data_IF_046497621150
#
_entry.id   IF_046497621150
#
_cell.length_a   1.000
_cell.length_b   1.000
_cell.length_c   1.000
_cell.angle_alpha   90.00
_cell.angle_beta   90.00
_cell.angle_gamma   90.00
#
_symmetry.space_group_name_H-M   'P 1'
#
loop_
_entity.id
_entity.type
_entity.pdbx_description
1 polymer ?
#
# COMPACT_ATOMS: atom_id res chain seq x y z
N UNK A 1 15.20 -46.74 -42.78
CA UNK A 1 15.40 -44.98 -42.29
C UNK A 1 16.39 -45.90 -40.91
N UNK A 2 17.84 -45.66 -40.34
CA UNK A 2 18.47 -45.78 -38.96
C UNK A 2 17.99 -44.31 -38.54
N UNK A 3 17.22 -44.13 -37.77
CA UNK A 3 17.72 -43.48 -36.51
C UNK A 3 18.08 -43.34 -35.43
N UNK A 4 19.62 -42.82 -35.59
CA UNK A 4 20.80 -43.07 -35.19
C UNK A 4 20.63 -42.50 -33.30
N UNK A 5 21.02 -43.24 -32.73
CA UNK A 5 20.97 -42.32 -31.02
C UNK A 5 21.42 -41.32 -30.81
N UNK A 6 21.96 -40.92 -31.90
CA UNK A 6 22.68 -39.16 -31.66
C UNK A 6 21.20 -38.13 -32.26
N UNK A 7 20.30 -38.71 -33.04
CA UNK A 7 19.01 -38.38 -33.42
C UNK A 7 17.39 -38.32 -32.38
N UNK A 8 17.54 -39.22 -31.67
CA UNK A 8 16.76 -39.06 -30.49
C UNK A 8 17.32 -38.72 -28.96
N UNK A 9 18.53 -37.86 -29.41
CA UNK A 9 19.17 -37.37 -27.96
C UNK A 9 18.94 -36.15 -27.96
N UNK A 10 19.56 -35.60 -29.46
CA UNK A 10 19.09 -34.50 -29.72
C UNK A 10 17.67 -33.59 -29.56
N UNK A 11 16.87 -34.76 -30.29
CA UNK A 11 15.01 -34.34 -30.35
C UNK A 11 14.60 -34.00 -28.59
N UNK A 12 15.02 -35.22 -27.60
CA UNK A 12 14.85 -34.92 -26.38
C UNK A 12 15.35 -33.17 -25.59
N UNK A 13 16.31 -33.27 -26.24
CA UNK A 13 17.30 -32.10 -25.91
C UNK A 13 16.26 -30.81 -25.77
N UNK A 14 16.00 -30.65 -27.36
CA UNK A 14 15.25 -29.85 -27.77
C UNK A 14 13.65 -29.56 -27.01
N UNK A 15 13.12 -30.48 -26.91
CA UNK A 15 11.55 -30.60 -26.31
C UNK A 15 11.77 -30.19 -24.60
N UNK A 16 13.19 -30.81 -23.90
CA UNK A 16 13.86 -30.38 -22.80
C UNK A 16 13.67 -28.33 -22.46
N UNK A 17 14.04 -28.24 -23.40
CA UNK A 17 14.78 -26.68 -23.65
C UNK A 17 13.34 -25.95 -23.86
N UNK A 18 12.01 -26.40 -24.73
CA UNK A 18 11.42 -25.84 -24.84
C UNK A 18 10.18 -25.92 -23.76
N UNK A 19 10.26 -27.03 -23.49
CA UNK A 19 9.66 -26.82 -22.02
C UNK A 19 10.03 -25.88 -20.56
N UNK A 20 11.24 -25.85 -20.59
CA UNK A 20 11.92 -25.03 -19.55
C UNK A 20 11.78 -23.96 -19.88
N UNK A 21 12.15 -23.44 -21.44
CA UNK A 21 11.29 -22.50 -21.85
C UNK A 21 9.90 -21.54 -21.81
N UNK A 22 9.05 -22.61 -21.79
CA UNK A 22 7.52 -22.58 -21.50
C UNK A 22 7.43 -22.56 -20.26
N UNK A 23 7.98 -22.93 -19.38
CA UNK A 23 7.68 -22.93 -17.62
C UNK A 23 8.48 -21.44 -17.29
N UNK A 24 9.47 -20.70 -17.44
CA UNK A 24 9.79 -19.85 -17.14
C UNK A 24 9.17 -18.35 -17.78
N UNK A 25 8.78 -18.70 -19.16
CA UNK A 25 7.52 -17.61 -19.79
C UNK A 25 6.00 -17.75 -19.08
N UNK A 26 5.99 -18.84 -18.46
CA UNK A 26 4.34 -19.19 -17.21
C UNK A 26 4.87 -18.47 -15.83
N UNK A 27 5.89 -18.11 -15.53
CA UNK A 27 6.58 -17.67 -14.33
C UNK A 27 6.28 -16.33 -14.54
N UNK A 28 5.16 -16.01 -14.01
CA UNK A 28 4.60 -14.24 -14.19
C UNK A 28 5.67 -13.65 -13.54
N UNK A 29 5.88 -11.82 -14.03
CA UNK A 29 6.53 -10.92 -13.41
C UNK A 29 5.98 -11.42 -11.94
N UNK A 30 6.98 -11.19 -10.59
CA UNK A 30 6.87 -11.07 -9.45
C UNK A 30 6.09 -10.43 -9.20
N UNK A 31 4.93 -10.78 -8.15
CA UNK A 31 3.29 -9.66 -7.95
C UNK A 31 4.55 -8.44 -7.18
N UNK A 32 4.42 -7.69 -7.56
CA UNK A 32 4.83 -6.13 -6.60
C UNK A 32 4.89 -6.83 -5.13
N UNK A 33 5.92 -6.62 -4.52
CA UNK A 33 6.08 -6.81 -3.44
C UNK A 33 5.78 -6.34 -2.62
N UNK A 34 5.04 -4.95 -3.16
CA UNK A 34 4.11 -3.72 -2.34
C UNK A 34 2.64 -4.90 -2.40
N UNK A 35 1.40 -4.59 -1.17
CA UNK A 35 0.12 -4.74 -1.67
C UNK A 35 -0.57 -4.67 -0.55
N UNK A 36 -2.00 -4.10 -0.92
CA UNK A 36 -2.71 -4.16 -0.01
C UNK A 36 -2.93 -5.08 0.95
N UNK A 37 -2.45 -5.42 1.98
CA UNK A 37 -2.46 -6.59 3.13
C UNK A 37 -3.84 -6.63 3.69
N UNK A 38 -4.62 -5.68 4.15
CA UNK A 38 -5.81 -5.79 5.04
C UNK A 38 -6.36 -4.29 4.65
N UNK A 39 -7.75 -4.39 4.60
CA UNK A 39 -8.87 -2.96 5.13
C UNK A 39 -9.34 -3.38 6.04
N UNK A 40 -9.88 -2.69 7.12
CA UNK A 40 -11.16 -2.42 7.49
C UNK A 40 -12.41 -3.14 7.38
N UNK A 41 -12.79 -2.15 6.04
CA UNK A 41 -13.43 -2.84 5.03
C UNK A 41 -13.58 -1.89 4.26
N UNK A 42 -14.45 -3.15 3.28
CA UNK A 42 -14.13 -2.92 1.67
C UNK A 42 -15.36 -2.06 0.87
N UNK A 43 -16.34 -1.73 1.95
CA UNK A 43 -17.39 -0.17 1.69
C UNK A 43 -17.45 1.07 2.89
N UNK A 44 -18.17 1.73 2.19
CA UNK A 44 -18.25 2.86 2.92
C UNK A 44 -18.66 4.34 2.36
N UNK A 45 -19.82 4.82 3.05
CA UNK A 45 -20.21 6.21 2.60
C UNK A 45 -18.92 6.86 2.59
N UNK A 46 -19.40 8.30 2.03
CA UNK A 46 -18.49 9.47 2.41
C UNK A 46 -18.66 10.04 3.76
N UNK A 47 -17.18 9.74 4.72
CA UNK A 47 -17.70 9.94 5.95
C UNK A 47 -16.93 9.07 6.77
N UNK A 48 -17.37 7.78 6.33
CA UNK A 48 -16.94 6.49 6.94
C UNK A 48 -15.32 6.56 6.94
N UNK A 49 -15.00 6.11 8.20
CA UNK A 49 -12.97 5.77 8.12
C UNK A 49 -12.81 3.87 7.75
N UNK A 50 -11.77 4.12 7.37
CA UNK A 50 -11.33 3.03 6.76
C UNK A 50 -9.97 3.24 7.43
N UNK A 51 -9.24 2.19 7.67
CA UNK A 51 -8.05 1.43 8.06
C UNK A 51 -7.46 0.41 7.29
N UNK A 52 -6.28 0.79 6.66
CA UNK A 52 -5.35 0.22 4.93
C UNK A 52 -4.03 -0.13 5.97
N UNK A 53 -3.62 -1.50 5.70
CA UNK A 53 -2.40 -2.21 5.97
C UNK A 53 -1.89 -2.58 5.02
N UNK A 54 -0.77 -2.05 4.77
CA UNK A 54 0.11 -2.41 2.99
C UNK A 54 1.41 -3.36 3.54
N UNK A 55 1.50 -3.94 2.99
CA UNK A 55 2.68 -4.86 3.08
C UNK A 55 3.73 -4.47 1.98
N UNK A 56 4.99 -4.99 2.39
CA UNK A 56 5.90 -5.06 1.66
C UNK A 56 7.38 -5.78 1.65
N UNK A 57 7.53 -7.28 1.36
CA UNK A 57 8.29 -8.09 1.47
C UNK A 57 9.81 -7.48 0.32
N UNK A 58 10.13 -6.10 0.44
CA UNK A 58 11.19 -6.07 0.55
C UNK A 58 11.56 -4.37 0.90
N UNK A 59 10.79 -4.30 1.86
CA UNK A 59 11.15 -2.89 2.68
C UNK A 59 11.71 -3.02 4.08
N UNK A 60 12.72 -4.19 3.75
CA UNK A 60 13.72 -5.01 4.64
C UNK A 60 14.58 -3.75 4.83
N UNK A 61 15.33 -3.73 6.02
CA UNK A 61 17.12 -2.51 5.97
C UNK A 61 17.98 -3.60 5.39
N UNK A 62 18.59 -2.62 4.50
CA UNK A 62 19.93 -2.91 3.79
C UNK A 62 20.44 -4.35 5.18
N UNK A 63 20.79 -5.24 4.35
CA UNK A 63 21.92 -6.36 4.66
C UNK A 63 23.29 -5.42 5.05
N UNK A 64 23.71 -5.43 6.38
CA UNK A 64 25.37 -5.26 6.74
C UNK A 64 25.83 -6.42 7.31
N UNK A 65 27.31 -6.20 6.83
CA UNK A 65 28.39 -7.26 7.03
C UNK A 65 28.59 -8.09 5.14
N UNK A 66 30.10 -9.02 5.74
CA UNK A 66 30.31 -9.74 3.98
C UNK A 66 29.41 -10.23 3.78
N UNK A 67 29.23 -10.93 2.15
CA UNK A 67 28.50 -11.76 1.72
C UNK A 67 28.59 -13.44 2.75
N UNK A 68 27.58 -13.74 3.43
CA UNK A 68 27.68 -14.80 3.78
C UNK A 68 27.26 -14.09 5.10
N UNK A 69 27.28 -13.20 6.06
CA UNK A 69 27.28 -12.73 7.37
C UNK A 69 25.91 -11.76 7.45
N UNK A 70 25.11 -11.53 6.77
CA UNK A 70 24.12 -10.88 6.28
C UNK A 70 23.19 -10.18 7.14
N UNK A 71 23.25 -10.11 8.23
CA UNK A 71 22.32 -9.41 9.68
C UNK A 71 22.05 -7.88 9.37
N UNK A 72 20.86 -7.15 9.33
CA UNK A 72 21.01 -5.72 9.42
C UNK A 72 21.42 -5.26 11.23
N UNK A 73 22.24 -4.30 11.58
CA UNK A 73 22.83 -3.70 12.45
C UNK A 73 21.67 -4.04 13.38
N UNK A 74 21.99 -4.58 14.55
CA UNK A 74 20.64 -4.48 15.73
C UNK A 74 19.50 -5.83 15.27
N UNK A 75 19.84 -6.50 14.62
CA UNK A 75 19.04 -8.14 14.41
C UNK A 75 19.49 -8.79 14.02
N UNK A 76 19.63 -9.74 14.84
CA UNK A 76 20.52 -11.12 14.59
C UNK A 76 19.85 -11.85 14.16
N UNK A 77 17.98 -11.81 13.69
CA UNK A 77 17.40 -12.87 13.18
C UNK A 77 16.77 -12.56 12.14
N UNK A 78 16.86 -11.00 11.81
CA UNK A 78 15.90 -10.66 11.26
C UNK A 78 15.75 -10.66 9.78
N UNK A 79 14.90 -11.12 8.77
CA UNK A 79 15.29 -10.85 7.06
C UNK A 79 16.26 -9.59 6.84
N UNK A 80 17.06 -9.28 5.62
CA UNK A 80 17.52 -8.09 5.58
C UNK A 80 17.47 -8.25 3.56
N UNK A 81 17.47 -6.67 3.36
CA UNK A 81 17.42 -6.59 1.75
C UNK A 81 18.50 -6.92 1.10
N UNK A 82 19.17 -7.70 0.33
CA UNK A 82 20.13 -8.01 -0.73
C UNK A 82 20.57 -7.49 -1.52
N UNK A 83 21.65 -6.57 -2.07
CA UNK A 83 21.66 -5.83 -3.34
C UNK A 83 21.57 -4.38 -3.20
N UNK A 84 20.84 -3.99 -2.14
CA UNK A 84 20.09 -2.40 -2.46
C UNK A 84 21.40 -1.59 -1.66
N UNK A 85 22.50 -1.80 -1.26
CA UNK A 85 23.77 -0.96 -1.71
C UNK A 85 23.37 0.60 -0.65
N UNK A 86 23.00 0.25 0.80
CA UNK A 86 22.56 1.69 1.28
C UNK A 86 21.34 2.79 1.11
N UNK A 87 20.53 1.72 -0.02
CA UNK A 87 19.11 2.36 -0.23
C UNK A 87 18.52 2.08 0.97
N UNK A 88 17.65 3.16 1.62
CA UNK A 88 16.50 2.80 2.65
C UNK A 88 15.28 2.30 2.50
N UNK A 89 14.87 1.82 2.96
CA UNK A 89 13.21 1.31 2.71
C UNK A 89 12.37 2.62 2.24
N UNK A 90 11.39 2.59 1.76
CA UNK A 90 10.45 3.91 1.42
C UNK A 90 9.86 4.56 2.93
N UNK A 91 10.15 5.36 3.17
CA UNK A 91 9.64 6.32 4.39
C UNK A 91 8.04 6.32 4.06
N UNK A 92 7.41 6.00 3.45
CA UNK A 92 6.16 5.91 3.29
C UNK A 92 5.30 5.95 2.31
N UNK A 93 4.00 5.00 2.09
CA UNK A 93 3.42 5.14 0.48
C UNK A 93 2.54 6.42 -0.02
N UNK A 94 2.34 6.65 -0.79
CA UNK A 94 1.46 7.74 -0.99
C UNK A 94 0.27 6.86 -1.39
N UNK A 95 -1.07 6.62 -0.73
CA UNK A 95 -2.31 6.23 -1.75
C UNK A 95 -3.20 6.82 -1.88
N UNK A 96 -3.79 6.86 -3.60
CA UNK A 96 -5.12 7.62 -4.38
C UNK A 96 -6.33 6.67 -4.45
N UNK A 97 -7.12 6.63 -4.59
CA UNK A 97 -8.13 5.75 -5.03
C UNK A 97 -8.66 6.86 -6.65
N UNK A 98 -8.94 5.61 -7.43
CA UNK A 98 -9.36 6.06 -8.52
C UNK A 98 -11.07 5.16 -9.11
N UNK A 99 -11.60 5.51 -10.08
CA UNK A 99 -12.45 4.76 -9.86
C UNK A 99 -12.24 3.53 -11.00
N UNK A 100 -12.80 2.40 -10.44
CA UNK A 100 -12.10 1.02 -11.09
C UNK A 100 -11.88 1.21 -12.68
N UNK A 101 -12.94 1.95 -13.24
CA UNK A 101 -13.32 1.92 -15.05
C UNK A 101 -12.12 2.98 -15.46
N UNK A 102 -11.65 3.94 -14.53
CA UNK A 102 -10.72 5.30 -14.56
C UNK A 102 -9.39 4.50 -14.41
N UNK A 103 -9.22 3.29 -13.78
CA UNK A 103 -7.77 2.90 -13.01
C UNK A 103 -6.78 2.51 -14.42
N UNK A 104 -5.49 3.39 -14.33
CA UNK A 104 -4.59 3.12 -15.60
C UNK A 104 -4.57 1.81 -15.74
N UNK A 105 -4.82 1.36 -17.21
CA UNK A 105 -4.43 0.14 -17.78
C UNK A 105 -2.91 0.07 -17.62
N UNK A 106 -2.52 -1.39 -16.69
CA UNK A 106 -1.05 -1.86 -16.36
C UNK A 106 -0.81 -2.32 -18.02
N UNK A 107 -0.22 -2.04 -18.75
CA UNK A 107 0.38 -1.89 -19.85
C UNK A 107 1.96 -3.01 -19.20
N UNK A 108 2.37 -4.27 -19.68
CA UNK A 108 3.81 -4.75 -19.35
C UNK A 108 4.50 -3.50 -20.63
N UNK A 109 5.92 -2.98 -19.79
CA UNK A 109 6.80 -2.68 -20.62
C UNK A 109 7.98 -3.27 -21.41
N UNK A 110 8.06 -4.09 -21.89
CA UNK A 110 9.34 -4.84 -22.11
C UNK A 110 8.71 -6.23 -21.96
N UNK A 111 10.28 -6.85 -21.66
CA UNK A 111 10.21 -8.02 -20.47
C UNK A 111 10.04 -7.45 -18.77
N UNK A 112 9.91 -6.70 -18.46
CA UNK A 112 9.82 -6.06 -17.11
C UNK A 112 8.71 -5.91 -17.08
N UNK A 113 8.33 -5.68 -15.56
CA UNK A 113 6.81 -5.00 -14.77
C UNK A 113 5.74 -3.65 -15.51
N UNK A 114 4.88 -3.60 -15.31
CA UNK A 114 4.14 -3.51 -16.01
C UNK A 114 4.26 -1.71 -15.84
N UNK A 115 4.13 -0.82 -16.38
CA UNK A 115 4.46 0.92 -16.53
C UNK A 115 2.82 1.29 -16.72
N UNK A 116 2.71 2.10 -16.16
CA UNK A 116 1.99 3.17 -16.54
C UNK A 116 3.50 4.71 -16.32
N UNK A 117 3.24 5.85 -16.85
CA UNK A 117 3.72 6.69 -17.16
C UNK A 117 4.12 7.14 -15.50
N UNK A 118 5.00 7.07 -15.17
CA UNK A 118 5.92 6.96 -14.02
C UNK A 118 5.63 8.11 -13.49
N UNK A 119 5.00 8.20 -12.47
CA UNK A 119 4.39 9.85 -12.27
C UNK A 119 5.73 10.35 -11.13
N UNK A 120 6.36 11.74 -10.50
CA UNK A 120 7.31 12.06 -9.58
C UNK A 120 6.68 11.75 -8.19
N UNK A 121 5.75 11.68 -8.27
CA UNK A 121 4.94 11.09 -6.82
C UNK A 121 3.85 10.58 -6.79
N UNK A 122 3.00 10.68 -5.64
CA UNK A 122 1.32 10.03 -5.71
C UNK A 122 1.04 11.14 -6.50
N UNK A 123 -0.31 10.55 -7.29
CA UNK A 123 -1.26 11.79 -7.93
C UNK A 123 -2.60 12.02 -7.08
N UNK A 124 -1.95 13.33 -7.06
CA UNK A 124 -3.40 14.28 -6.89
C UNK A 124 -4.66 14.90 -7.42
N UNK A 125 -3.99 14.59 -9.18
CA UNK A 125 -5.15 15.27 -9.78
C UNK A 125 -6.00 14.54 -10.26
N UNK A 126 -7.45 14.72 -10.77
CA UNK A 126 -8.24 13.80 -11.36
C UNK A 126 -7.83 13.14 -12.66
N UNK A 127 -8.20 11.69 -12.93
CA UNK A 127 -9.12 11.21 -11.97
C UNK A 127 -8.39 10.56 -10.84
N UNK A 128 -7.77 10.73 -10.12
CA UNK A 128 -7.39 10.00 -8.87
C UNK A 128 -7.69 11.16 -7.82
N UNK A 129 -8.10 10.79 -6.76
CA UNK A 129 -8.33 11.13 -5.17
C UNK A 129 -7.30 11.04 -4.16
N UNK A 130 -6.53 11.75 -3.61
CA UNK A 130 -5.70 11.16 -2.66
C UNK A 130 -5.65 11.35 -1.41
N UNK A 131 -5.44 10.02 -0.58
CA UNK A 131 -6.16 9.14 0.24
C UNK A 131 -5.01 10.02 1.68
N UNK A 132 -3.90 9.84 1.37
CA UNK A 132 -2.76 10.25 2.14
C UNK A 132 -1.62 9.13 1.98
N UNK A 133 -0.63 9.53 2.98
CA UNK A 133 0.52 8.46 2.87
C UNK A 133 0.31 7.53 4.30
N UNK A 134 0.45 6.19 3.60
CA UNK A 134 1.13 4.74 4.46
C UNK A 134 2.29 4.67 5.48
N UNK A 135 2.49 4.63 6.62
CA UNK A 135 3.46 4.74 7.24
C UNK A 135 3.45 3.76 7.66
N UNK A 136 5.12 3.43 8.84
CA UNK A 136 5.13 2.60 9.27
C UNK A 136 4.56 3.12 10.86
N UNK A 137 3.54 1.47 11.53
CA UNK A 137 3.05 1.48 13.05
C UNK A 137 4.41 2.51 13.88
N UNK A 138 3.50 2.99 15.03
CA UNK A 138 4.91 3.43 15.97
C UNK A 138 5.57 2.25 16.74
N UNK A 139 6.78 2.38 16.73
CA UNK A 139 7.62 1.41 17.21
C UNK A 139 8.49 1.34 16.13
N UNK A 140 7.61 1.60 14.52
CA UNK A 140 8.84 0.88 13.60
C UNK A 140 7.94 -0.30 13.20
N UNK A 141 9.03 -0.79 11.50
CA UNK A 141 8.71 -1.95 11.57
C UNK A 141 10.22 -2.93 12.21
N UNK A 142 9.44 -4.06 13.05
CA UNK A 142 10.55 -5.29 13.95
C UNK A 142 10.68 -6.20 12.58
N UNK A 143 11.84 -6.15 11.96
CA UNK A 143 12.34 -6.93 11.25
C UNK A 143 12.94 -8.84 11.96
N UNK A 144 13.36 -8.73 12.92
CA UNK A 144 13.64 -9.73 13.76
C UNK A 144 11.85 -10.73 13.70
N UNK A 145 11.05 -10.67 13.45
CA UNK A 145 10.20 -11.05 13.94
C UNK A 145 9.59 -12.17 12.59
N UNK A 146 10.50 -11.79 11.24
CA UNK A 146 10.53 -12.86 10.15
C UNK A 146 9.32 -11.97 9.22
N UNK A 147 8.67 -11.60 9.76
CA UNK A 147 7.18 -10.66 9.62
C UNK A 147 7.79 -9.06 7.90
N UNK A 148 6.97 -9.12 7.12
CA UNK A 148 7.51 -8.21 6.52
C UNK A 148 6.30 -6.97 6.74
N UNK A 149 7.75 -6.49 6.64
CA UNK A 149 7.29 -4.35 6.93
C UNK A 149 5.75 -4.17 6.61
N UNK A 150 4.72 -3.48 7.35
CA UNK A 150 3.81 -2.95 7.30
C UNK A 150 3.80 -1.73 7.20
N UNK A 151 2.78 -1.02 6.51
CA UNK A 151 2.59 0.26 6.50
C UNK A 151 1.12 0.85 7.10
N UNK A 152 0.69 1.81 7.73
CA UNK A 152 -0.18 2.10 7.72
C UNK A 152 -1.30 3.05 7.58
N UNK A 153 -2.30 3.25 6.98
CA UNK A 153 -3.11 4.60 6.72
C UNK A 153 -4.78 4.35 6.83
N UNK A 154 -4.38 5.50 8.43
CA UNK A 154 -5.88 5.79 8.26
C UNK A 154 -6.53 6.93 7.90
N UNK A 155 -8.17 6.55 6.59
CA UNK A 155 -8.61 7.93 5.95
C UNK A 155 -9.84 7.61 6.41
N UNK A 156 -10.68 9.15 6.57
CA UNK A 156 -11.98 9.21 6.28
C UNK A 156 -12.08 9.24 4.50
N UNK A 157 -13.52 7.93 4.12
CA UNK A 157 -14.20 8.05 2.71
C UNK A 157 -14.38 9.73 2.15
N UNK A 158 -13.98 9.85 0.95
CA UNK A 158 -13.58 11.31 1.03
C UNK A 158 -15.33 11.50 0.10
N UNK A 159 -15.90 12.67 -0.11
CA UNK A 159 -17.13 12.84 -0.67
C UNK A 159 -16.63 12.55 -2.54
N UNK A 160 -16.59 11.09 -3.04
CA UNK A 160 -17.19 9.96 -4.23
C UNK A 160 -18.53 10.08 -4.38
N UNK A 161 -18.50 10.55 -5.73
CA UNK A 161 -19.98 9.54 -6.26
C UNK A 161 -19.71 8.06 -5.89
N UNK A 162 -20.91 7.28 -5.65
CA UNK A 162 -21.29 5.96 -5.33
C UNK A 162 -20.88 5.18 -6.73
N UNK A 163 -19.79 4.03 -6.21
CA UNK A 163 -19.19 3.09 -7.24
C UNK A 163 -18.33 2.49 -6.56
N UNK A 164 -17.33 1.87 -7.75
CA UNK A 164 -16.32 0.39 -7.27
C UNK A 164 -15.10 1.80 -7.48
N UNK A 165 -14.53 1.83 -6.77
CA UNK A 165 -12.61 2.53 -6.81
C UNK A 165 -11.42 1.20 -6.57
N UNK A 166 -10.23 1.74 -7.00
CA UNK A 166 -9.34 1.26 -6.11
C UNK A 166 -8.16 1.67 -6.04
N UNK A 167 -7.70 1.23 -4.79
CA UNK A 167 -6.43 1.41 -4.41
C UNK A 167 -5.04 1.74 -4.90
N UNK A 168 -4.63 2.66 -6.01
CA UNK A 168 -3.13 2.97 -5.98
C UNK A 168 -2.13 3.61 -5.40
N UNK A 169 -1.24 2.76 -4.94
CA UNK A 169 0.28 2.66 -4.48
C UNK A 169 1.13 3.43 -4.96
N UNK A 170 1.80 4.90 -4.75
CA UNK A 170 2.73 5.05 -5.11
C UNK A 170 3.81 4.83 -4.40
N UNK A 171 4.87 4.09 -5.12
CA UNK A 171 6.39 4.04 -4.21
C UNK A 171 7.60 4.66 -5.31
N UNK A 172 7.95 5.15 -4.36
CA UNK A 172 9.29 6.43 -4.77
C UNK A 172 10.56 5.98 -4.84
N UNK A 173 10.81 4.20 -4.54
CA UNK A 173 12.05 3.97 -4.71
C UNK A 173 11.88 2.26 -5.29
N UNK A 174 10.80 2.15 -5.71
CA UNK A 174 10.23 1.10 -6.76
C UNK A 174 10.79 0.50 -7.91
N UNK A 175 11.23 1.81 -8.36
CA UNK A 175 11.94 2.00 -9.77
C UNK A 175 13.15 1.89 -9.75
N UNK A 176 14.00 2.08 -10.55
CA UNK A 176 15.63 2.91 -10.36
C UNK A 176 14.94 4.07 -10.79
N UNK A 177 15.79 5.49 -10.22
CA UNK A 177 15.80 7.00 -10.83
C UNK A 177 14.82 8.08 -10.08
N UNK A 178 14.60 8.88 -10.59
CA UNK A 178 13.73 9.91 -9.74
C UNK A 178 12.26 9.64 -9.96
N UNK A 179 11.79 8.81 -10.37
CA UNK A 179 10.29 8.50 -10.86
C UNK A 179 10.08 7.17 -9.89
N UNK A 180 8.54 6.94 -9.44
CA UNK A 180 8.47 6.19 -8.72
C UNK A 180 8.03 4.66 -9.52
N UNK A 181 7.15 4.13 -9.04
CA UNK A 181 5.73 3.16 -9.55
C UNK A 181 4.58 3.39 -9.28
N UNK A 182 3.45 3.44 -9.94
CA UNK A 182 2.23 3.02 -9.45
C UNK A 182 1.43 1.88 -9.29
N UNK A 183 1.45 1.01 -8.41
CA UNK A 183 0.81 -0.39 -7.65
C UNK A 183 -0.72 -0.56 -7.42
N UNK A 184 -0.73 -1.51 -7.61
CA UNK A 184 -2.68 -1.65 -8.02
C UNK A 184 -2.99 -3.25 -8.33
N UNK A 185 -4.12 -3.53 -8.13
CA UNK A 185 -4.43 -4.93 -8.95
C UNK A 185 -6.38 -4.77 -8.31
N UNK A 186 -6.61 -3.99 -9.64
CA UNK A 186 -8.31 -4.02 -9.56
C UNK A 186 -8.69 -5.22 -10.02
N UNK A 187 -8.23 -6.47 -10.34
CA UNK A 187 -9.17 -7.46 -10.02
C UNK A 187 -9.09 -8.32 -8.93
N UNK A 188 -7.91 -7.90 -7.66
CA UNK A 188 -8.43 -7.72 -6.63
C UNK A 188 -9.64 -7.62 -5.45
N UNK A 189 -10.04 -8.27 -4.92
CA UNK A 189 -11.23 -7.82 -3.89
C UNK A 189 -10.61 -6.78 -2.96
N UNK A 190 -9.45 -7.09 -2.30
CA UNK A 190 -8.42 -6.58 -1.56
C UNK A 190 -8.47 -4.99 -1.98
N UNK A 191 -7.87 -4.93 -2.90
CA UNK A 191 -7.85 -3.58 -3.78
C UNK A 191 -8.35 -2.50 -4.00
N UNK A 192 -10.47 -2.98 -3.69
CA UNK A 192 -11.77 -2.08 -3.77
C UNK A 192 -11.73 -1.35 -2.47
N UNK A 193 -12.68 -0.37 -2.50
CA UNK A 193 -13.54 0.19 -1.82
C UNK A 193 -14.67 0.67 -2.62
N UNK A 194 -15.74 0.10 -2.19
CA UNK A 194 -17.46 0.12 -2.37
C UNK A 194 -17.86 1.60 -1.93
N UNK A 195 -17.83 3.00 -3.13
CA UNK A 195 -18.31 3.80 -2.53
C UNK A 195 -20.07 3.99 -2.54
N UNK A 196 -20.82 4.01 -1.32
CA UNK A 196 -22.17 3.81 -0.77
C UNK A 196 -22.67 4.99 -0.99
N UNK A 197 -24.29 5.06 -1.44
CA UNK A 197 -24.28 6.40 -1.32
C UNK A 197 -24.58 6.92 0.03
N UNK A 198 -24.79 8.42 0.81
CA UNK A 198 -24.78 8.66 1.74
C UNK A 198 -26.26 8.46 2.63
N UNK A 199 -25.80 7.28 3.73
CA UNK A 199 -27.00 7.57 4.96
C UNK A 199 -27.92 8.24 5.16
N UNK A 200 -29.47 8.66 4.95
CA UNK A 200 -30.19 9.44 5.15
C UNK A 200 -30.17 9.65 6.68
N UNK A 201 -29.99 8.79 7.89
CA UNK A 201 -29.57 8.93 8.88
C UNK A 201 -28.93 9.82 9.65
N UNK A 202 -27.86 10.36 8.84
CA UNK A 202 -27.18 11.48 9.38
C UNK A 202 -27.54 12.93 9.88
N UNK A 203 -28.92 12.93 8.75
CA UNK A 203 -29.65 14.25 9.07
C UNK A 203 -30.51 14.37 10.28
N UNK A 204 -30.65 13.62 11.13
CA UNK A 204 -31.22 13.44 12.36
C UNK A 204 -30.52 14.15 13.67
N UNK A 205 -29.36 14.17 13.43
CA UNK A 205 -29.03 14.98 14.54
C UNK A 205 -28.73 16.48 14.86
N UNK A 206 -28.49 17.24 13.94
CA UNK A 206 -28.08 18.66 13.87
C UNK A 206 -29.63 19.81 13.39
N UNK A 207 -30.83 19.64 13.92
CA UNK A 207 -32.28 20.45 14.09
C UNK A 207 -32.16 20.44 15.34
N UNK A 208 -31.57 20.29 16.73
CA UNK A 208 -32.34 20.31 18.09
C UNK A 208 -31.29 21.02 18.34
N UNK A 209 -30.74 22.19 18.21
CA UNK A 209 -29.36 23.65 18.98
C UNK A 209 -29.51 24.50 18.90
N UNK A 210 -31.07 25.08 17.89
CA UNK A 210 -31.13 26.13 17.81
C UNK A 210 -32.41 27.04 18.66
N UNK A 211 -33.56 26.58 19.93
CA UNK A 211 -34.46 26.60 19.82
C UNK A 211 -34.47 26.75 21.62
N UNK A 212 -34.15 27.55 22.32
CA UNK A 212 -34.51 27.92 23.45
C UNK A 212 -33.39 27.67 25.08
N UNK A 213 -32.47 28.29 25.52
CA UNK A 213 -32.14 27.97 26.79
C UNK A 213 -31.98 29.21 27.00
N UNK A 214 -32.88 30.43 27.83
CA UNK A 214 -33.04 31.73 28.17
C UNK A 214 -32.35 31.46 29.64
N UNK A 215 -31.32 32.51 29.73
CA UNK A 215 -31.13 33.75 30.56
C UNK A 215 -31.20 32.74 31.92
N UNK A 216 -30.11 32.21 32.69
CA UNK A 216 -30.35 32.91 34.00
C UNK A 216 -28.84 33.36 34.77
N UNK A 217 -28.89 34.69 34.59
CA UNK A 217 -28.00 35.85 35.55
C UNK A 217 -28.14 34.54 37.11
N UNK A 218 -27.12 34.72 37.75
CA UNK A 218 -26.69 34.92 39.15
C UNK A 218 -25.42 34.10 38.96
N UNK A 219 -24.51 34.92 39.50
CA UNK A 219 -24.06 35.36 40.65
C UNK A 219 -23.77 34.98 41.90
N UNK A 220 -22.63 35.16 42.20
CA UNK A 220 -21.71 34.27 43.42
C UNK A 220 -20.02 33.99 43.14
N UNK A 221 -19.76 34.46 44.28
CA UNK A 221 -18.73 34.73 44.94
C UNK A 221 -17.31 34.04 44.55
N UNK A 222 -15.78 34.32 43.90
CA UNK A 222 -14.81 34.74 45.19
C UNK A 222 -14.97 33.87 46.17
N UNK A 223 -13.86 33.56 45.88
CA UNK A 223 -13.03 32.48 46.98
C UNK A 223 -11.81 31.84 46.07
N UNK A 224 -10.59 32.34 45.86
CA UNK A 224 -9.73 32.88 47.23
C UNK A 224 -9.88 31.36 47.76
N UNK A 225 -8.44 30.52 47.88
CA UNK A 225 -7.76 29.86 48.69
C UNK A 225 -6.31 29.34 47.89
N UNK A 226 -5.20 30.09 48.95
CA UNK A 226 -3.73 29.41 49.31
C UNK A 226 -3.34 28.64 48.63
N UNK A 227 -1.93 29.04 48.04
CA UNK A 227 -0.83 28.62 48.86
C UNK A 227 -0.68 27.19 48.88
N UNK A 228 0.99 26.54 48.27
CA UNK A 228 1.94 26.18 48.53
C UNK A 228 2.15 24.70 49.34
N UNK A 229 3.24 23.96 49.23
CA UNK A 229 4.24 24.23 48.53
C UNK A 229 5.29 22.54 48.30
N UNK A 230 5.94 22.73 47.90
CA UNK A 230 7.37 21.54 47.32
C UNK A 230 7.34 20.99 46.07
#
# INVERSE_FOLDING_TARGET
MKTTRRDLATALLIAMLALAAGLLALAGPARAAVGIERASTHHGAPGATVDLTIGCGFCFPPCVGPKGERHPKGFDHGPCMLGTEGKEPPASFGVSLVRAKEAPQRRTCGAGPQCTPTPLGPPHKPPFTFLGRAVPPPGGNNPEGGDPPRYLLRFTVPRLTPGTYTYEIWCGVCVDGRRGALIGDPSSRLWRLVVRPPTAHGRVGMTRAMVGEETLKGGGRVGELDQAPR
#
